data_IF_918894614584
#
_entry.id   IF_918894614584
#
_cell.length_a   1.000
_cell.length_b   1.000
_cell.length_c   1.000
_cell.angle_alpha   90.00
_cell.angle_beta   90.00
_cell.angle_gamma   90.00
#
_symmetry.space_group_name_H-M   'P 1'
#
loop_
_entity.id
_entity.type
_entity.pdbx_description
1 polymer ?
#
# COMPACT_ATOMS: atom_id res chain seq x y z
N UNK A 1 -12.62 -7.31 22.44
CA UNK A 1 -13.51 -6.93 22.73
C UNK A 1 -14.65 -6.17 21.83
N UNK A 2 -15.66 -6.41 21.35
CA UNK A 2 -16.10 -5.93 20.29
C UNK A 2 -16.98 -4.32 20.72
N UNK A 3 -15.82 -3.51 19.88
CA UNK A 3 -16.84 -2.09 20.62
C UNK A 3 -17.76 -1.44 19.87
N UNK A 4 -17.84 -1.95 18.71
CA UNK A 4 -19.55 -1.78 17.69
C UNK A 4 -20.09 -2.86 17.35
N UNK A 5 -21.34 -3.04 17.67
CA UNK A 5 -22.18 -4.58 16.56
C UNK A 5 -23.50 -3.59 15.60
N UNK A 6 -23.26 -3.78 15.05
CA UNK A 6 -24.63 -3.25 13.73
C UNK A 6 -24.74 -4.86 13.11
N UNK A 7 -26.66 -4.67 13.79
CA UNK A 7 -27.45 -5.39 13.15
C UNK A 7 -28.35 -5.08 12.01
N UNK A 8 -28.51 -6.22 11.37
CA UNK A 8 -29.39 -5.22 9.42
C UNK A 8 -30.19 -6.52 9.23
N UNK A 9 -31.63 -5.94 8.94
CA UNK A 9 -32.83 -7.16 8.54
C UNK A 9 -32.23 -7.26 7.15
N UNK A 10 -31.54 -7.09 6.54
CA UNK A 10 -31.05 -7.10 4.93
C UNK A 10 -29.83 -5.95 4.75
N UNK A 11 -28.96 -7.05 4.05
CA UNK A 11 -28.24 -5.95 3.82
C UNK A 11 -27.69 -6.59 2.41
N UNK A 12 -27.23 -5.63 1.45
CA UNK A 12 -26.99 -5.50 0.07
C UNK A 12 -25.74 -5.35 -0.41
N UNK A 13 -24.71 -5.93 -0.94
CA UNK A 13 -23.37 -6.22 -1.11
C UNK A 13 -23.01 -5.84 -2.35
N UNK A 14 -23.00 -4.87 -3.06
CA UNK A 14 -22.49 -4.50 -4.24
C UNK A 14 -20.79 -4.46 -4.23
N UNK A 15 -20.67 -4.97 -5.44
CA UNK A 15 -18.76 -5.26 -5.78
C UNK A 15 -18.73 -4.24 -6.91
N UNK A 16 -17.73 -2.98 -7.11
CA UNK A 16 -17.44 -2.35 -8.00
C UNK A 16 -16.25 -2.32 -8.05
N UNK A 17 -15.73 -3.30 -9.51
CA UNK A 17 -14.31 -3.57 -9.75
C UNK A 17 -13.59 -2.48 -10.79
N UNK A 18 -12.67 -2.37 -9.92
CA UNK A 18 -12.17 -0.96 -10.10
C UNK A 18 -10.34 -1.75 -11.02
N UNK A 19 -10.13 -1.15 -12.46
CA UNK A 19 -8.48 -1.58 -12.77
C UNK A 19 -7.54 -1.87 -11.40
N UNK A 20 -7.70 -0.87 -10.39
CA UNK A 20 -6.63 -1.31 -9.26
C UNK A 20 -7.31 -1.18 -7.82
N UNK A 21 -8.98 -1.21 -7.84
CA UNK A 21 -9.49 -1.67 -6.44
C UNK A 21 -10.87 -1.87 -6.54
N UNK A 22 -11.09 -2.63 -5.61
CA UNK A 22 -12.57 -2.99 -6.00
C UNK A 22 -13.66 -2.27 -4.52
N UNK A 23 -14.38 -1.60 -4.84
CA UNK A 23 -15.25 -0.93 -3.94
C UNK A 23 -16.21 -1.44 -3.86
N UNK A 24 -16.24 -1.71 -2.13
CA UNK A 24 -17.46 -3.22 -1.69
C UNK A 24 -18.01 -1.98 -1.22
N UNK A 25 -19.17 -2.06 -2.06
CA UNK A 25 -20.62 -0.89 -0.87
C UNK A 25 -21.44 -1.63 0.01
N UNK A 26 -21.47 -2.13 1.11
CA UNK A 26 -22.61 -2.59 1.94
C UNK A 26 -23.76 -1.63 2.40
N UNK A 27 -25.00 -2.04 1.53
CA UNK A 27 -26.17 -1.09 1.86
C UNK A 27 -27.25 -1.81 2.92
N UNK A 28 -26.99 -1.61 4.32
CA UNK A 28 -27.89 -2.38 5.41
C UNK A 28 -29.11 -1.45 5.51
N UNK A 29 -30.11 -2.49 5.82
CA UNK A 29 -31.19 -1.75 5.69
C UNK A 29 -32.26 -2.31 7.34
N UNK A 30 -32.93 -1.28 7.59
CA UNK A 30 -33.26 -1.44 8.80
C UNK A 30 -32.11 -2.09 10.56
N UNK A 31 -31.19 -0.97 9.96
CA UNK A 31 -30.07 -0.80 10.73
C UNK A 31 -30.22 -0.75 12.10
N UNK A 32 -29.88 -1.76 13.74
CA UNK A 32 -30.01 -1.42 14.65
C UNK A 32 -28.14 -1.58 15.52
N UNK A 33 -28.29 -0.16 15.96
CA UNK A 33 -26.53 -0.16 16.62
C UNK A 33 -26.40 -0.75 17.90
N UNK A 34 -25.78 -1.41 18.01
CA UNK A 34 -25.24 -1.78 19.89
C UNK A 34 -24.49 -1.56 20.10
N UNK A 35 -24.18 0.28 20.88
CA UNK A 35 -23.15 0.71 21.40
C UNK A 35 -22.98 0.45 22.99
N UNK A 36 -22.09 0.14 24.19
CA UNK A 36 -22.31 0.45 25.39
C UNK A 36 -23.35 1.18 26.28
N UNK A 37 -23.05 2.64 25.53
CA UNK A 37 -23.85 3.93 25.71
C UNK A 37 -24.86 4.06 25.12
N UNK A 38 -25.10 3.21 24.04
CA UNK A 38 -26.05 4.16 22.94
C UNK A 38 -26.76 3.15 21.60
N UNK A 39 -28.44 2.58 22.12
CA UNK A 39 -29.30 2.27 21.08
C UNK A 39 -29.84 3.59 19.91
N UNK A 40 -29.63 3.11 19.12
CA UNK A 40 -29.98 3.74 17.73
C UNK A 40 -30.58 2.72 16.94
N UNK A 41 -31.34 3.34 15.82
CA UNK A 41 -31.64 2.52 14.80
C UNK A 41 -31.86 3.58 13.51
N UNK A 42 -31.50 3.43 12.33
CA UNK A 42 -31.27 3.75 11.05
C UNK A 42 -31.90 3.29 9.90
N UNK A 43 -32.66 3.75 9.24
CA UNK A 43 -33.58 2.65 8.32
C UNK A 43 -32.54 2.35 7.18
N UNK A 44 -31.07 3.28 6.68
CA UNK A 44 -30.40 2.77 5.65
C UNK A 44 -29.16 3.18 6.30
N UNK A 45 -27.90 2.33 6.40
CA UNK A 45 -26.74 2.90 6.53
C UNK A 45 -25.84 1.93 5.42
N UNK A 46 -25.24 2.88 4.51
CA UNK A 46 -24.23 2.15 3.56
C UNK A 46 -22.96 2.14 4.28
N UNK A 47 -22.20 1.38 4.27
CA UNK A 47 -20.73 1.00 4.73
C UNK A 47 -20.21 0.75 3.26
N UNK A 48 -19.00 1.44 2.89
CA UNK A 48 -18.25 1.64 1.75
C UNK A 48 -16.65 0.81 2.83
N UNK A 49 -16.08 -0.21 1.67
CA UNK A 49 -15.09 -0.38 2.46
C UNK A 49 -14.39 -0.92 0.87
N UNK A 50 -13.03 0.01 0.82
CA UNK A 50 -12.01 -0.42 -0.46
C UNK A 50 -11.31 -1.51 -0.21
N UNK A 51 -11.68 -2.67 -0.95
CA UNK A 51 -11.14 -3.52 -0.86
C UNK A 51 -9.52 -3.82 -2.06
N UNK A 52 -8.62 -4.28 -1.45
CA UNK A 52 -7.54 -4.43 -2.30
C UNK A 52 -7.90 -5.32 -3.41
N UNK A 53 -7.31 -6.03 -4.90
CA UNK A 53 -7.83 -6.84 -5.82
C UNK A 53 -6.89 -8.26 -5.04
N UNK A 54 -7.89 -9.35 -4.96
CA UNK A 54 -7.39 -10.39 -3.61
C UNK A 54 -6.39 -11.22 -4.62
N UNK A 55 -6.15 -11.39 -6.05
CA UNK A 55 -5.66 -12.05 -6.77
C UNK A 55 -4.60 -11.58 -7.47
N UNK A 56 -4.15 -9.89 -7.51
CA UNK A 56 -3.58 -9.14 -8.52
C UNK A 56 -2.63 -8.36 -7.65
N UNK A 57 -2.56 -9.04 -6.22
CA UNK A 57 -1.83 -8.60 -5.09
C UNK A 57 -0.50 -9.50 -5.26
N UNK A 58 -0.49 -10.27 -6.00
CA UNK A 58 0.14 -11.37 -5.99
C UNK A 58 1.51 -11.65 -7.70
N UNK A 59 2.60 -11.30 -7.38
CA UNK A 59 3.59 -11.09 -8.53
C UNK A 59 3.33 -12.63 -9.14
N UNK A 60 3.48 -13.46 -8.48
CA UNK A 60 3.11 -14.74 -9.22
C UNK A 60 1.78 -14.94 -10.49
N UNK A 61 0.87 -14.15 -10.42
CA UNK A 61 -0.06 -14.28 -11.16
C UNK A 61 -0.29 -13.02 -12.12
N UNK A 62 0.89 -12.45 -12.23
CA UNK A 62 1.29 -11.06 -13.11
C UNK A 62 1.59 -11.91 -14.43
N UNK A 63 1.22 -10.92 -15.56
CA UNK A 63 1.26 -10.99 -16.75
C UNK A 63 2.86 -10.58 -16.96
N UNK A 64 3.26 -11.24 -18.48
CA UNK A 64 5.21 -10.36 -18.16
C UNK A 64 4.74 -8.99 -18.39
N UNK A 65 4.26 -8.17 -19.50
CA UNK A 65 4.18 -7.04 -19.48
C UNK A 65 3.64 -6.02 -18.37
N UNK A 66 3.04 -6.24 -17.50
CA UNK A 66 2.49 -6.18 -15.80
C UNK A 66 3.67 -6.27 -15.24
N UNK A 67 4.80 -7.42 -15.21
CA UNK A 67 5.85 -7.53 -14.80
C UNK A 67 6.61 -6.16 -15.25
N UNK A 68 6.61 -6.01 -16.38
CA UNK A 68 8.11 -4.95 -16.62
C UNK A 68 7.21 -3.55 -16.11
N UNK A 69 5.83 -3.44 -16.37
CA UNK A 69 5.14 -2.02 -16.00
C UNK A 69 5.31 -1.77 -14.74
N UNK A 70 5.54 -2.88 -13.38
CA UNK A 70 5.34 -2.81 -12.30
C UNK A 70 6.87 -2.56 -11.76
N UNK A 71 8.26 -2.97 -12.91
CA UNK A 71 9.58 -3.03 -12.53
C UNK A 71 9.89 -1.50 -12.57
N UNK A 72 9.08 -0.96 -13.93
CA UNK A 72 9.60 0.51 -14.60
C UNK A 72 8.93 1.57 -13.59
N UNK A 73 7.34 1.27 -13.00
CA UNK A 73 7.38 2.18 -11.72
C UNK A 73 6.49 1.24 -10.68
N UNK A 74 7.33 0.84 -9.64
CA UNK A 74 6.60 0.17 -8.56
C UNK A 74 5.40 0.40 -7.91
N UNK A 75 4.85 1.67 -7.62
CA UNK A 75 3.59 2.24 -7.90
C UNK A 75 2.78 1.53 -8.22
N UNK A 76 2.64 1.28 -9.55
CA UNK A 76 1.57 0.15 -10.13
C UNK A 76 1.09 -0.97 -9.13
N UNK A 77 1.92 -1.43 -8.74
CA UNK A 77 1.73 -2.54 -7.96
C UNK A 77 1.48 -2.22 -6.40
N UNK A 78 -0.44 -2.48 -6.04
CA UNK A 78 -0.61 -1.99 -4.99
C UNK A 78 -0.37 -1.84 -3.73
N UNK A 79 -0.22 -3.27 -3.52
CA UNK A 79 0.78 -3.45 -1.85
C UNK A 79 1.47 -2.39 -1.79
N UNK A 80 2.63 -2.27 -2.75
CA UNK A 80 3.68 -1.26 -2.74
C UNK A 80 3.13 0.30 -2.10
N UNK A 81 2.16 0.51 -3.75
CA UNK A 81 1.78 2.23 -3.15
C UNK A 81 0.92 2.33 -1.80
N UNK A 82 -0.26 1.01 -1.64
CA UNK A 82 -1.00 1.42 -0.29
C UNK A 82 0.17 1.76 0.83
N UNK A 83 1.31 0.67 0.99
CA UNK A 83 1.89 1.39 2.09
C UNK A 83 3.09 2.58 2.08
N UNK A 84 2.93 2.68 0.95
CA UNK A 84 3.75 4.04 0.41
C UNK A 84 3.32 5.47 0.75
N UNK A 85 1.69 5.24 0.86
CA UNK A 85 0.93 6.29 0.61
C UNK A 85 0.68 6.01 2.21
N UNK A 86 0.69 5.41 3.05
CA UNK A 86 0.44 5.11 4.35
C UNK A 86 1.57 5.83 4.84
N UNK A 87 2.38 5.43 4.72
CA UNK A 87 4.19 5.95 5.75
C UNK A 87 3.95 7.36 5.14
N UNK A 88 3.72 7.76 3.95
CA UNK A 88 3.51 9.28 3.30
C UNK A 88 2.87 10.12 3.83
N UNK A 89 1.74 9.91 4.23
CA UNK A 89 0.54 10.20 5.47
C UNK A 89 0.95 10.53 6.71
N UNK A 90 1.40 9.08 7.63
CA UNK A 90 1.99 9.42 8.79
C UNK A 90 3.18 10.44 8.68
N UNK A 91 4.00 10.57 7.52
CA UNK A 91 4.79 12.09 7.37
C UNK A 91 4.48 13.07 7.28
N UNK A 92 3.50 13.53 6.85
CA UNK A 92 2.75 14.40 6.95
C UNK A 92 2.24 14.66 8.35
N UNK A 93 1.43 14.00 8.89
CA UNK A 93 0.84 13.86 10.38
C UNK A 93 2.30 14.65 11.44
N UNK A 94 3.48 14.07 11.18
CA UNK A 94 4.38 14.16 11.91
C UNK A 94 5.01 15.49 11.72
N UNK A 95 4.77 15.64 10.24
CA UNK A 95 5.35 16.86 9.65
C UNK A 95 4.24 18.46 10.90
N UNK A 96 2.88 18.00 10.10
CA UNK A 96 1.80 18.91 10.72
C UNK A 96 1.86 19.02 12.73
N UNK A 97 2.57 17.94 12.81
CA UNK A 97 2.47 17.54 14.36
C UNK A 97 3.85 18.78 15.00
N UNK A 98 5.02 18.66 13.83
CA UNK A 98 5.81 19.34 14.32
C UNK A 98 6.01 20.80 14.19
N UNK A 99 5.57 21.09 13.11
CA UNK A 99 5.14 22.48 12.82
C UNK A 99 3.87 22.95 14.05
N UNK A 100 2.95 22.71 14.81
CA UNK A 100 1.68 23.10 15.53
C UNK A 100 3.11 23.00 16.67
N UNK A 101 3.87 22.80 17.44
CA UNK A 101 4.26 22.24 18.61
C UNK A 101 5.54 23.77 18.04
N UNK A 102 5.97 24.04 17.13
CA UNK A 102 7.15 25.28 16.43
C UNK A 102 6.27 26.29 16.45
N UNK A 103 5.09 26.35 16.35
CA UNK A 103 3.84 27.81 16.05
C UNK A 103 3.79 27.64 17.98
N UNK A 104 4.55 29.24 17.97
CA UNK A 104 3.79 29.75 19.40
C UNK A 104 2.36 29.54 19.19
N UNK A 105 1.94 29.90 20.79
CA UNK A 105 0.85 30.01 20.89
C UNK A 105 -0.12 31.45 20.04
N UNK A 106 0.49 31.92 19.93
CA UNK A 106 0.22 33.34 18.63
C UNK A 106 0.32 33.29 17.41
N UNK A 107 0.68 32.55 16.86
CA UNK A 107 0.49 32.48 15.64
C UNK A 107 -0.65 31.30 15.06
N UNK A 108 -1.71 31.55 14.10
CA UNK A 108 -2.39 30.41 13.98
C UNK A 108 -2.11 29.75 12.86
N UNK A 109 -1.95 28.52 12.88
CA UNK A 109 -2.13 28.10 11.28
C UNK A 109 -3.59 27.84 10.82
N UNK A 110 -3.37 27.65 9.44
CA UNK A 110 -4.21 28.09 8.39
C UNK A 110 -4.37 26.47 7.90
N UNK A 111 -5.83 26.05 7.44
CA UNK A 111 -5.63 24.93 7.09
C UNK A 111 -6.93 25.80 5.72
N UNK A 112 -6.46 25.72 4.58
CA UNK A 112 -7.60 25.70 3.41
C UNK A 112 -8.33 24.45 2.95
N UNK A 113 -9.83 24.66 2.87
CA UNK A 113 -10.06 23.95 2.01
C UNK A 113 -11.68 24.50 1.10
N UNK A 114 -11.94 23.73 0.36
CA UNK A 114 -12.66 24.42 -1.10
C UNK A 114 -13.78 25.36 -0.46
N UNK A 115 -14.48 25.00 0.41
CA UNK A 115 -15.62 25.61 1.32
C UNK A 115 -15.29 26.86 2.24
N UNK A 116 -14.83 26.74 2.97
CA UNK A 116 -14.02 27.16 3.97
C UNK A 116 -12.39 27.22 4.44
N UNK A 117 -11.70 28.53 5.14
CA UNK A 117 -10.33 28.56 5.66
C UNK A 117 -11.10 28.22 7.30
N UNK A 118 -9.68 27.28 7.50
CA UNK A 118 -9.62 27.08 9.20
C UNK A 118 -8.14 27.80 9.75
N UNK A 119 -8.21 28.71 10.86
CA UNK A 119 -7.31 29.29 11.17
C UNK A 119 -6.97 28.76 12.71
N UNK A 120 -6.56 27.77 12.96
CA UNK A 120 -6.50 27.29 14.58
C UNK A 120 -5.20 27.37 15.31
N UNK A 121 -5.64 27.45 16.82
CA UNK A 121 -4.33 27.57 17.75
C UNK A 121 -4.44 26.38 19.12
N UNK A 122 -3.32 25.69 19.75
CA UNK A 122 -3.65 24.81 20.09
C UNK A 122 -2.67 24.91 20.97
N UNK A 123 -2.52 24.81 22.40
CA UNK A 123 -1.30 24.95 23.17
C UNK A 123 -0.26 23.51 23.33
N UNK A 124 -0.89 22.61 22.93
CA UNK A 124 -0.25 20.84 22.73
C UNK A 124 -0.77 20.08 22.05
N UNK A 125 -0.11 19.69 21.10
CA UNK A 125 -0.46 18.87 20.10
C UNK A 125 0.64 17.20 20.42
N UNK A 126 -0.47 15.82 20.85
CA UNK A 126 -0.10 14.93 20.78
C UNK A 126 -0.04 13.73 19.46
N UNK A 127 0.59 13.09 19.25
CA UNK A 127 0.72 12.25 18.04
C UNK A 127 -0.07 10.79 18.81
N UNK A 128 -1.23 10.56 18.32
CA UNK A 128 -1.72 9.22 18.38
C UNK A 128 -1.68 8.50 17.57
N UNK A 129 -2.46 6.87 17.84
CA UNK A 129 -2.20 5.60 17.07
C UNK A 129 -2.83 6.27 15.44
N UNK A 130 -2.75 5.58 14.67
CA UNK A 130 -3.46 5.52 13.31
C UNK A 130 -3.35 7.02 12.64
N UNK A 131 -2.13 8.15 12.63
CA UNK A 131 -1.95 9.37 12.12
C UNK A 131 -3.02 10.06 12.72
N UNK A 132 -3.60 10.29 14.02
CA UNK A 132 -4.05 11.44 14.49
C UNK A 132 -3.32 12.05 15.46
N UNK A 133 -4.26 13.08 15.58
CA UNK A 133 -2.94 14.56 16.44
C UNK A 133 -4.27 14.77 17.14
N UNK A 134 -3.58 14.95 18.35
CA UNK A 134 -4.92 15.44 19.42
C UNK A 134 -4.81 16.47 19.93
N UNK A 135 -4.99 17.59 20.01
CA UNK A 135 -5.05 18.76 20.11
C UNK A 135 -5.69 19.45 21.47
N UNK A 136 -5.18 19.77 22.65
CA UNK A 136 -5.02 19.72 24.04
C UNK A 136 -5.07 21.16 24.34
N UNK A 137 -5.68 21.90 25.51
CA UNK A 137 -5.24 23.00 26.00
C UNK A 137 -6.26 24.27 26.09
N UNK A 138 -5.82 25.27 25.44
CA UNK A 138 -6.64 26.43 24.86
C UNK A 138 -6.76 26.40 23.46
N UNK A 139 -7.83 25.03 23.04
CA UNK A 139 -7.87 25.31 21.50
C UNK A 139 -8.63 26.37 20.55
N UNK A 140 -8.44 27.25 19.85
CA UNK A 140 -9.34 28.18 19.15
C UNK A 140 -9.23 27.64 17.37
N UNK A 141 -10.54 27.84 17.25
CA UNK A 141 -10.46 27.09 15.96
C UNK A 141 -11.64 28.48 15.20
N UNK A 142 -10.47 29.27 14.63
CA UNK A 142 -11.65 30.24 13.45
C UNK A 142 -11.74 30.17 12.00
N UNK A 143 -13.29 30.03 11.65
CA UNK A 143 -13.54 29.39 10.32
C UNK A 143 -13.92 31.38 9.60
N UNK A 144 -13.31 31.38 8.44
CA UNK A 144 -13.46 32.15 7.63
C UNK A 144 -14.01 31.58 5.75
N UNK A 145 -14.84 32.58 5.32
CA UNK A 145 -15.34 32.67 3.87
C UNK A 145 -14.17 32.88 3.07
N UNK A 146 -13.89 31.66 2.02
CA UNK A 146 -12.75 31.72 0.90
C UNK A 146 -13.40 32.74 -0.01
N UNK A 147 -14.31 33.14 -0.11
CA UNK A 147 -14.60 34.02 -1.30
C UNK A 147 -14.31 35.83 -0.75
N UNK A 148 -14.91 35.85 1.21
CA UNK A 148 -14.78 37.48 1.42
C UNK A 148 -13.46 37.03 2.21
N UNK A 149 -12.70 36.29 2.51
CA UNK A 149 -11.80 36.23 3.64
C UNK A 149 -12.21 36.65 5.36
N UNK A 150 -14.06 37.19 5.41
CA UNK A 150 -14.69 37.54 6.95
C UNK A 150 -14.67 36.22 7.38
N UNK A 151 -14.44 36.48 8.70
CA UNK A 151 -14.69 35.90 9.91
C UNK A 151 -16.15 34.99 9.86
N UNK A 152 -16.67 33.74 10.06
CA UNK A 152 -17.70 33.13 9.94
C UNK A 152 -18.21 33.17 11.53
N UNK A 153 -17.09 32.45 11.98
CA UNK A 153 -17.47 31.81 13.36
C UNK A 153 -15.99 31.23 13.95
N UNK A 154 -16.07 31.03 15.33
CA UNK A 154 -15.15 30.59 16.78
C UNK A 154 -15.73 30.28 17.36
N UNK A 155 -14.70 28.78 17.12
CA UNK A 155 -14.74 27.44 17.80
C UNK A 155 -14.03 27.63 18.89
N UNK A 156 -14.23 26.88 20.33
CA UNK A 156 -13.32 27.23 21.06
C UNK A 156 -13.93 25.30 21.65
N UNK A 157 -13.40 24.10 21.16
CA UNK A 157 -13.55 22.66 21.96
C UNK A 157 -12.70 22.72 22.98
N UNK A 158 -13.22 21.95 23.74
CA UNK A 158 -12.20 21.22 25.24
C UNK A 158 -11.29 20.28 24.42
N UNK A 159 -11.46 19.50 23.71
CA UNK A 159 -10.15 19.19 22.55
C UNK A 159 -10.72 19.15 21.11
N UNK A 160 -9.53 18.87 20.23
CA UNK A 160 -9.84 18.36 18.73
C UNK A 160 -9.25 17.41 18.33
N UNK A 161 -9.44 16.80 16.97
CA UNK A 161 -8.15 16.00 16.69
C UNK A 161 -8.67 16.08 15.04
N UNK A 162 -7.24 16.10 14.69
CA UNK A 162 -7.02 16.12 13.40
C UNK A 162 -6.54 14.73 12.86
N UNK A 163 -7.11 14.37 11.37
CA UNK A 163 -6.54 13.16 11.12
C UNK A 163 -6.20 13.45 9.63
N UNK A 164 -4.68 12.89 9.19
CA UNK A 164 -4.52 13.26 7.90
C UNK A 164 -4.76 11.83 6.94
N UNK A 165 -5.52 11.92 6.00
CA UNK A 165 -6.15 11.38 5.22
C UNK A 165 -5.95 11.09 3.70
N UNK A 166 -5.70 10.07 2.68
CA UNK A 166 -5.66 10.16 1.28
C UNK A 166 -6.85 10.40 0.67
N UNK A 167 -7.04 11.50 -0.29
CA UNK A 167 -7.73 11.21 -1.50
C UNK A 167 -7.48 10.49 -2.29
N UNK A 168 -8.67 10.44 -3.68
CA UNK A 168 -8.37 9.45 -4.58
C UNK A 168 -7.33 9.50 -5.23
N UNK A 169 -6.47 10.83 -5.45
CA UNK A 169 -5.38 11.12 -6.10
C UNK A 169 -4.19 11.15 -5.16
N UNK A 170 -4.25 10.44 -4.26
CA UNK A 170 -3.31 10.17 -3.11
C UNK A 170 -2.61 11.67 -2.34
N UNK A 171 -3.30 12.39 -2.64
CA UNK A 171 -2.64 13.70 -1.86
C UNK A 171 -3.37 13.42 -0.70
N UNK A 172 -2.52 14.51 0.23
CA UNK A 172 -2.91 14.48 1.91
C UNK A 172 -3.59 15.70 2.01
N UNK A 173 -4.97 14.98 2.86
CA UNK A 173 -6.13 15.86 2.99
C UNK A 173 -6.29 15.48 4.59
N UNK A 174 -6.80 16.82 5.32
CA UNK A 174 -6.76 16.69 6.55
C UNK A 174 -8.62 16.84 6.60
N UNK A 175 -8.64 15.92 7.95
CA UNK A 175 -9.87 16.11 8.54
C UNK A 175 -9.94 16.42 10.09
N UNK A 176 -10.51 17.94 10.28
CA UNK A 176 -10.73 18.28 11.83
C UNK A 176 -11.73 17.72 12.49
N UNK A 177 -12.00 17.07 13.77
CA UNK A 177 -13.33 17.20 14.61
C UNK A 177 -12.72 17.73 15.63
N UNK A 178 -13.61 18.56 15.61
CA UNK A 178 -13.63 19.90 17.31
C UNK A 178 -15.18 18.80 18.30
N UNK A 179 -14.34 18.37 19.06
CA UNK A 179 -15.70 18.13 20.41
C UNK A 179 -16.28 18.92 21.18
N UNK A 180 -17.11 18.64 21.48
CA UNK A 180 -18.34 19.78 22.49
C UNK A 180 -17.73 21.29 22.48
N UNK A 181 -18.05 21.97 21.00
CA UNK A 181 -17.00 23.22 20.84
C UNK A 181 -18.68 23.78 21.05
N UNK A 182 -18.02 24.55 21.85
CA UNK A 182 -18.99 26.30 21.96
C UNK A 182 -18.47 27.05 20.85
N UNK A 183 -19.44 27.62 20.14
CA UNK A 183 -19.48 28.30 18.59
C UNK A 183 -19.80 29.78 19.02
N UNK A 184 -19.42 31.01 18.72
CA UNK A 184 -19.98 32.12 18.58
C UNK A 184 -19.66 32.85 17.14
N UNK A 185 -20.44 33.89 16.86
CA UNK A 185 -20.33 34.49 15.63
C UNK A 185 -20.10 35.91 15.52
N UNK A 186 -19.58 36.43 14.54
CA UNK A 186 -19.34 38.02 14.77
C UNK A 186 -20.56 38.70 15.39
N UNK A 187 -22.03 38.35 15.30
CA UNK A 187 -22.69 38.88 16.03
C UNK A 187 -23.48 39.03 16.99
N UNK A 188 -22.13 38.04 17.72
CA UNK A 188 -22.97 37.87 19.00
C UNK A 188 -23.39 36.38 19.42
N UNK A 189 -24.01 36.04 18.49
CA UNK A 189 -25.16 34.52 18.80
C UNK A 189 -24.11 33.45 19.09
N UNK A 190 -24.26 32.79 20.15
CA UNK A 190 -23.54 31.59 20.74
C UNK A 190 -24.24 30.40 20.21
N UNK A 191 -23.58 29.37 20.07
CA UNK A 191 -24.44 27.98 20.85
C UNK A 191 -23.16 26.87 20.79
N UNK A 192 -23.41 25.99 21.50
CA UNK A 192 -23.19 24.57 21.82
C UNK A 192 -22.95 23.76 20.31
N UNK A 193 -22.21 22.98 20.29
CA UNK A 193 -22.21 22.36 19.40
C UNK A 193 -21.46 20.70 20.02
N UNK A 194 -21.84 19.55 19.80
CA UNK A 194 -21.42 18.35 20.48
C UNK A 194 -20.60 17.95 19.86
N UNK A 195 -20.50 18.14 18.25
CA UNK A 195 -19.32 17.52 17.61
C UNK A 195 -19.65 18.48 16.38
N UNK A 196 -18.14 19.09 15.67
CA UNK A 196 -18.28 19.73 14.16
C UNK A 196 -16.93 19.18 13.51
N UNK A 197 -17.68 18.58 12.67
CA UNK A 197 -16.31 17.87 11.82
C UNK A 197 -15.80 18.96 10.34
N UNK A 198 -14.92 18.90 9.98
CA UNK A 198 -14.42 20.06 8.67
C UNK A 198 -13.18 19.22 7.91
N UNK A 199 -13.45 18.59 6.55
CA UNK A 199 -13.10 17.90 6.00
C UNK A 199 -13.00 18.43 4.47
N UNK A 200 -11.56 17.56 3.86
CA UNK A 200 -11.24 18.22 2.86
C UNK A 200 -10.42 19.10 2.86
N UNK A 201 -9.56 19.17 4.01
CA UNK A 201 -8.74 20.41 4.32
C UNK A 201 -7.14 20.20 3.78
N UNK A 202 -6.80 21.18 2.71
CA UNK A 202 -5.42 21.14 2.84
C UNK A 202 -4.31 21.12 4.07
N UNK A 203 -3.25 20.50 3.69
CA UNK A 203 -2.12 20.68 4.29
C UNK A 203 -1.80 22.35 4.24
N UNK A 204 -0.85 22.38 5.55
CA UNK A 204 -0.60 24.22 5.51
C UNK A 204 0.58 24.14 4.33
N UNK A 205 0.42 25.21 3.71
CA UNK A 205 1.87 25.64 2.96
C UNK A 205 3.20 25.41 2.97
N UNK A 206 3.22 25.71 4.46
CA UNK A 206 4.68 25.31 5.27
C UNK A 206 5.41 24.06 4.75
N UNK A 207 4.26 23.33 4.90
CA UNK A 207 4.32 21.34 5.00
C UNK A 207 4.42 20.97 3.56
N UNK A 208 3.31 21.56 2.87
CA UNK A 208 3.27 21.09 1.14
C UNK A 208 4.67 21.69 0.27
N UNK A 209 5.39 22.89 1.57
CA UNK A 209 6.63 22.97 0.42
C UNK A 209 7.59 22.02 0.90
N UNK A 210 7.54 21.55 1.88
CA UNK A 210 8.84 20.10 2.38
C UNK A 210 8.55 19.21 1.83
N UNK A 211 7.64 18.84 0.94
CA UNK A 211 7.13 17.68 0.36
C UNK A 211 7.08 17.94 -1.48
N UNK A 212 7.57 16.45 -1.86
CA UNK A 212 8.54 16.49 -3.05
C UNK A 212 6.83 16.13 -3.74
N UNK A 213 6.84 16.21 -5.06
CA UNK A 213 5.61 15.48 -6.15
C UNK A 213 5.49 14.40 -5.67
N UNK A 214 6.23 13.62 -5.66
CA UNK A 214 6.33 11.83 -5.51
C UNK A 214 6.90 11.14 -4.30
N UNK A 215 5.94 10.40 -4.27
CA UNK A 215 5.44 9.98 -2.29
C UNK A 215 6.45 9.39 -2.32
N UNK A 216 7.31 8.22 -3.33
CA UNK A 216 8.12 7.82 -3.04
C UNK A 216 9.41 8.49 -2.60
N UNK A 217 10.41 9.12 -3.07
CA UNK A 217 10.80 10.58 -3.30
C UNK A 217 10.86 10.96 -1.88
N UNK A 218 9.73 11.56 -1.46
CA UNK A 218 9.32 12.03 -0.35
C UNK A 218 10.08 11.12 0.77
N UNK A 219 9.27 9.90 0.96
CA UNK A 219 9.18 9.35 2.12
C UNK A 219 11.10 8.65 2.15
N UNK A 220 11.39 8.23 1.22
CA UNK A 220 12.94 8.21 1.06
C UNK A 220 14.06 8.85 1.50
N UNK A 221 13.72 10.32 1.30
CA UNK A 221 14.51 11.43 2.41
C UNK A 221 13.52 11.66 3.17
N UNK A 222 12.88 11.08 4.15
CA UNK A 222 12.17 11.53 5.28
C UNK A 222 13.61 12.13 6.23
N UNK A 223 14.91 11.37 6.63
CA UNK A 223 15.89 12.12 7.33
C UNK A 223 15.94 13.39 7.63
N UNK A 224 15.69 13.96 6.12
CA UNK A 224 16.58 15.19 5.72
C UNK A 224 15.15 16.00 5.97
N UNK A 225 14.10 15.62 6.05
CA UNK A 225 12.39 16.60 5.87
C UNK A 225 12.35 16.50 7.25
N UNK A 226 12.31 15.70 8.60
CA UNK A 226 11.89 15.28 9.38
C UNK A 226 13.20 15.70 10.23
N UNK A 227 13.99 16.13 11.58
CA UNK A 227 14.78 15.58 12.36
C UNK A 227 15.13 14.70 13.76
N UNK A 228 13.76 14.06 13.53
CA UNK A 228 13.13 13.18 14.89
C UNK A 228 12.13 12.37 14.44
N UNK A 229 12.00 11.71 13.58
CA UNK A 229 10.65 10.74 13.13
C UNK A 229 10.49 9.80 14.05
N UNK A 230 9.09 9.58 14.38
CA UNK A 230 8.36 8.60 15.03
C UNK A 230 9.24 7.02 14.63
N UNK A 231 8.82 6.06 15.83
CA UNK A 231 9.31 5.35 15.90
C UNK A 231 8.44 4.14 14.69
N UNK A 232 7.21 4.56 14.82
CA UNK A 232 5.64 3.81 14.20
C UNK A 232 6.60 4.94 12.57
N UNK A 233 6.88 5.93 12.25
CA UNK A 233 7.01 6.18 11.11
C UNK A 233 8.38 5.22 10.63
N UNK A 234 9.56 5.13 11.37
CA UNK A 234 10.46 4.51 11.28
C UNK A 234 10.43 3.07 10.64
N UNK A 235 9.21 2.78 11.63
CA UNK A 235 9.22 1.08 10.83
C UNK A 235 8.24 0.78 9.96
N UNK A 236 7.77 1.78 9.58
CA UNK A 236 6.62 2.01 8.13
C UNK A 236 7.46 1.84 7.32
N UNK A 237 8.78 2.91 7.26
CA UNK A 237 9.53 3.36 6.25
C UNK A 237 10.45 2.12 6.18
N UNK A 238 10.89 1.13 7.06
CA UNK A 238 11.93 0.20 6.68
C UNK A 238 10.71 -0.71 6.36
N UNK A 239 9.44 -1.03 6.52
CA UNK A 239 8.78 -2.18 5.76
C UNK A 239 8.26 -2.03 4.29
N UNK A 240 8.32 -0.83 4.69
CA UNK A 240 8.22 -0.23 2.45
C UNK A 240 9.17 -0.43 1.93
N UNK A 241 10.48 -0.64 2.06
CA UNK A 241 11.96 -0.20 1.90
C UNK A 241 12.30 -1.96 1.29
N UNK A 242 11.66 -2.75 2.86
CA UNK A 242 11.82 -4.04 2.91
C UNK A 242 11.03 -4.76 1.74
N UNK A 243 9.43 -4.43 1.73
CA UNK A 243 8.42 -5.12 0.14
C UNK A 243 8.86 -4.49 -0.59
N UNK A 244 9.53 -3.00 -1.10
CA UNK A 244 9.87 -2.99 -2.32
C UNK A 244 10.90 -3.90 -2.95
N UNK A 245 12.18 -4.28 -2.24
CA UNK A 245 13.06 -4.95 -2.29
C UNK A 245 12.11 -6.56 -2.44
N UNK A 246 11.66 -6.73 -2.02
CA UNK A 246 11.12 -8.20 -1.73
C UNK A 246 9.99 -8.31 -3.35
N UNK A 247 9.64 -7.22 -3.58
CA UNK A 247 8.99 -7.05 -4.76
C UNK A 247 9.39 -7.13 -6.47
N UNK A 248 10.79 -6.28 -6.20
CA UNK A 248 11.80 -6.12 -6.76
C UNK A 248 12.54 -8.26 -6.97
N UNK A 249 13.02 -8.49 -6.22
CA UNK A 249 13.25 -9.59 -6.07
C UNK A 249 12.59 -11.27 -6.36
N UNK A 250 11.11 -10.99 -6.57
CA UNK A 250 10.10 -10.93 -6.92
C UNK A 250 9.86 -11.66 -8.19
N UNK A 251 9.84 -10.05 -8.85
CA UNK A 251 9.56 -9.93 -10.40
C UNK A 251 10.77 -10.28 -11.38
N UNK A 252 11.99 -10.10 -10.93
CA UNK A 252 13.36 -10.82 -11.30
C UNK A 252 12.83 -12.47 -11.41
N UNK A 253 12.81 -12.86 -10.37
CA UNK A 253 12.72 -14.15 -9.57
C UNK A 253 11.44 -14.96 -10.88
N UNK A 254 10.06 -14.23 -11.06
CA UNK A 254 9.28 -14.64 -11.89
C UNK A 254 9.97 -15.21 -13.39
N UNK A 255 10.16 -13.60 -14.24
CA UNK A 255 10.54 -13.52 -15.48
C UNK A 255 11.98 -14.34 -15.60
N UNK A 256 12.64 -14.82 -14.48
CA UNK A 256 13.92 -15.67 -15.07
C UNK A 256 13.43 -17.30 -15.28
N UNK A 257 12.18 -17.35 -13.94
CA UNK A 257 11.82 -18.51 -13.94
C UNK A 257 11.16 -18.93 -15.08
N UNK A 258 10.13 -17.87 -15.73
CA UNK A 258 9.26 -18.20 -17.24
C UNK A 258 10.33 -18.36 -18.14
N UNK A 259 11.11 -17.45 -18.72
CA UNK A 259 12.22 -17.71 -19.31
C UNK A 259 12.90 -19.23 -19.14
N UNK A 260 13.71 -19.53 -18.56
CA UNK A 260 14.12 -20.75 -17.39
C UNK A 260 13.57 -21.36 -18.44
N UNK A 261 12.45 -22.01 -18.19
CA UNK A 261 11.51 -22.99 -17.70
C UNK A 261 10.93 -23.47 -19.66
N UNK A 262 11.08 -21.89 -20.57
CA UNK A 262 10.51 -21.82 -21.90
C UNK A 262 11.59 -22.38 -22.92
N UNK A 263 12.80 -21.97 -22.49
CA UNK A 263 14.36 -22.68 -23.21
C UNK A 263 14.56 -24.01 -22.88
N UNK A 264 14.27 -24.92 -21.51
CA UNK A 264 14.27 -25.72 -21.04
C UNK A 264 13.30 -26.42 -21.83
N UNK A 265 11.95 -26.15 -22.27
CA UNK A 265 11.48 -27.42 -23.00
C UNK A 265 11.95 -27.42 -24.08
N UNK A 266 12.54 -26.75 -25.19
CA UNK A 266 12.99 -26.72 -26.24
C UNK A 266 14.33 -27.65 -26.13
N UNK A 267 15.12 -27.33 -24.87
CA UNK A 267 15.98 -28.35 -24.89
C UNK A 267 15.59 -29.72 -24.54
N UNK A 268 14.28 -29.75 -23.87
CA UNK A 268 13.94 -31.56 -23.28
C UNK A 268 12.88 -32.04 -24.89
N UNK A 269 12.35 -30.95 -25.84
CA UNK A 269 12.22 -32.03 -27.11
C UNK A 269 13.31 -32.56 -27.91
N UNK A 270 14.14 -31.51 -27.85
CA UNK A 270 15.59 -31.99 -28.59
C UNK A 270 16.40 -33.29 -28.11
N UNK A 271 16.20 -33.41 -26.59
CA UNK A 271 16.96 -34.63 -25.74
C UNK A 271 15.86 -35.61 -26.19
N UNK A 272 14.75 -35.61 -26.25
CA UNK A 272 13.75 -36.57 -26.83
C UNK A 272 13.71 -36.96 -27.87
N UNK A 273 14.02 -35.99 -28.68
CA UNK A 273 14.01 -36.15 -30.40
C UNK A 273 15.52 -37.06 -30.53
N UNK A 274 16.69 -36.95 -30.24
CA UNK A 274 18.12 -37.30 -30.27
C UNK A 274 18.28 -38.58 -29.38
N UNK A 275 17.42 -39.23 -28.05
CA UNK A 275 17.42 -40.41 -27.81
C UNK A 275 16.43 -41.13 -28.56
N UNK A 276 15.33 -40.67 -29.41
CA UNK A 276 14.21 -41.58 -29.80
C UNK A 276 15.25 -41.94 -30.85
N UNK A 277 16.09 -41.27 -31.99
CA UNK A 277 16.59 -42.01 -33.21
C UNK A 277 17.74 -42.86 -32.70
N UNK A 278 18.47 -42.53 -30.94
CA UNK A 278 19.50 -43.34 -30.86
C UNK A 278 19.01 -44.64 -30.23
N UNK A 279 17.77 -45.17 -30.08
CA UNK A 279 17.27 -45.77 -29.96
C UNK A 279 16.70 -46.76 -30.62
N UNK A 280 16.75 -46.69 -31.84
CA UNK A 280 16.02 -47.25 -33.30
C UNK A 280 15.79 -48.66 -32.67
N UNK A 281 16.52 -49.50 -32.05
CA UNK A 281 16.42 -51.23 -31.45
C UNK A 281 15.03 -51.61 -30.56
N UNK A 282 14.30 -50.80 -29.83
CA UNK A 282 13.09 -51.74 -29.40
C UNK A 282 12.77 -51.57 -28.04
N UNK A 283 13.13 -50.20 -27.39
CA UNK A 283 12.41 -49.90 -26.29
C UNK A 283 12.73 -48.15 -26.00
N UNK A 284 11.35 -47.87 -26.63
CA UNK A 284 10.57 -46.20 -26.63
C UNK A 284 10.46 -45.94 -25.19
N UNK A 285 9.88 -46.68 -24.71
CA UNK A 285 9.43 -46.47 -23.19
C UNK A 285 11.26 -46.23 -22.24
N UNK A 286 12.07 -46.58 -22.58
CA UNK A 286 13.77 -46.49 -21.77
C UNK A 286 13.82 -45.47 -22.04
N UNK A 287 13.79 -45.09 -23.46
CA UNK A 287 14.02 -43.53 -23.78
C UNK A 287 12.83 -42.42 -23.29
N UNK A 288 11.87 -42.78 -23.11
CA UNK A 288 11.22 -41.76 -22.52
C UNK A 288 11.57 -41.77 -21.15
N UNK A 289 11.68 -42.97 -20.46
CA UNK A 289 11.99 -42.94 -18.71
C UNK A 289 13.42 -42.29 -18.56
N UNK A 290 14.03 -41.92 -19.68
CA UNK A 290 15.36 -41.62 -19.50
C UNK A 290 15.40 -40.06 -19.81
N UNK A 291 14.27 -39.43 -20.73
CA UNK A 291 14.11 -38.34 -20.70
C UNK A 291 13.59 -37.66 -19.53
N UNK A 292 12.81 -38.03 -18.60
CA UNK A 292 12.23 -37.87 -17.65
C UNK A 292 12.98 -36.81 -16.50
N UNK A 293 14.08 -38.23 -16.46
CA UNK A 293 15.33 -37.52 -15.52
C UNK A 293 15.68 -36.14 -15.38
N UNK A 294 16.17 -35.48 -16.66
CA UNK A 294 16.32 -34.11 -16.59
C UNK A 294 15.37 -33.64 -16.56
N UNK A 295 14.29 -33.39 -17.04
CA UNK A 295 13.02 -32.46 -17.13
C UNK A 295 12.63 -32.20 -15.61
N UNK A 296 12.79 -33.27 -14.70
CA UNK A 296 12.64 -33.58 -13.20
C UNK A 296 13.90 -32.38 -12.40
N UNK A 297 14.66 -32.58 -13.06
CA UNK A 297 16.05 -32.07 -12.22
C UNK A 297 16.12 -30.15 -12.70
N UNK A 298 15.51 -30.05 -13.81
CA UNK A 298 15.44 -28.56 -13.99
C UNK A 298 14.36 -27.99 -13.36
N UNK A 299 12.86 -28.65 -13.30
CA UNK A 299 11.67 -28.38 -12.79
C UNK A 299 12.27 -27.91 -10.84
N UNK A 300 13.03 -29.42 -10.40
CA UNK A 300 12.98 -29.20 -9.22
C UNK A 300 14.45 -27.42 -8.60
N UNK A 301 15.31 -27.24 -10.19
CA UNK A 301 16.00 -26.13 -9.86
C UNK A 301 15.50 -24.56 -10.23
N UNK A 302 13.89 -24.79 -10.86
CA UNK A 302 13.26 -23.68 -10.84
C UNK A 302 12.39 -23.67 -9.49
N UNK A 303 12.10 -24.57 -8.77
CA UNK A 303 11.02 -24.52 -7.92
C UNK A 303 12.30 -23.81 -6.41
N UNK A 304 13.21 -24.63 -6.55
CA UNK A 304 14.10 -23.91 -5.17
C UNK A 304 14.79 -22.75 -5.32
N UNK A 305 15.31 -22.64 -6.76
CA UNK A 305 15.47 -21.02 -7.32
C UNK A 305 14.56 -20.21 -6.85
N UNK A 306 13.27 -20.40 -7.04
CA UNK A 306 12.24 -19.14 -6.85
C UNK A 306 11.48 -19.26 -5.08
N UNK A 307 11.94 -20.15 -4.53
CA UNK A 307 11.98 -20.29 -3.38
C UNK A 307 13.38 -19.50 -2.70
N UNK A 308 14.04 -19.51 -2.84
CA UNK A 308 15.53 -18.83 -2.36
C UNK A 308 15.67 -17.36 -2.59
N UNK A 309 15.29 -17.32 -3.83
CA UNK A 309 15.16 -15.53 -4.47
C UNK A 309 13.92 -14.90 -3.82
N UNK A 310 13.25 -15.55 -3.29
CA UNK A 310 12.18 -14.75 -2.36
C UNK A 310 11.98 -15.13 -1.33
N UNK A 311 13.16 -15.22 -0.16
CA UNK A 311 13.63 -15.42 0.96
C UNK A 311 15.03 -14.90 1.36
N UNK A 312 14.92 -13.80 0.56
CA UNK A 312 16.79 -13.08 0.87
C UNK A 312 17.22 -12.94 2.07
N UNK A 313 16.45 -12.74 3.11
CA UNK A 313 17.01 -12.60 4.58
C UNK A 313 17.98 -13.80 4.83
N UNK A 314 17.65 -14.57 4.05
CA UNK A 314 18.81 -16.00 4.93
C UNK A 314 20.09 -16.74 3.37
N UNK A 315 20.13 -15.85 2.43
CA UNK A 315 21.20 -16.08 1.84
C UNK A 315 22.35 -15.48 0.84
N UNK A 316 23.22 -14.83 1.63
CA UNK A 316 24.53 -14.75 1.59
C UNK A 316 25.70 -15.12 0.01
N UNK A 317 24.95 -15.97 0.11
CA UNK A 317 26.04 -16.82 -0.52
C UNK A 317 25.85 -17.55 -2.41
N UNK A 318 24.20 -17.49 -2.61
CA UNK A 318 24.14 -17.55 -4.56
C UNK A 318 22.38 -17.42 -4.28
N UNK A 319 22.41 -16.52 -5.83
CA UNK A 319 21.13 -15.85 -5.94
C UNK A 319 20.67 -17.20 -6.42
N UNK A 320 19.04 -17.27 -5.84
CA UNK A 320 18.26 -17.86 -6.43
C UNK A 320 18.00 -18.26 -8.08
N UNK A 321 18.65 -16.65 -8.70
CA UNK A 321 18.23 -16.72 -10.09
C UNK A 321 19.58 -17.42 -10.60
N UNK A 322 20.85 -17.66 -10.10
CA UNK A 322 21.69 -18.46 -10.65
C UNK A 322 21.62 -20.21 -10.54
N UNK A 323 20.71 -20.75 -9.60
CA UNK A 323 20.52 -22.32 -9.16
C UNK A 323 19.16 -22.45 -10.57
N UNK A 324 18.84 -21.16 -11.24
CA UNK A 324 17.52 -22.14 -12.31
C UNK A 324 18.51 -22.08 -13.15
N UNK A 325 19.43 -20.79 -13.51
CA UNK A 325 20.53 -21.39 -14.86
C UNK A 325 21.22 -22.16 -15.04
N UNK A 326 21.83 -22.34 -13.35
CA UNK A 326 22.39 -23.86 -13.91
C UNK A 326 22.06 -24.81 -14.04
N UNK A 327 20.64 -25.10 -13.62
CA UNK A 327 19.59 -26.23 -14.05
C UNK A 327 19.22 -26.08 -15.70
N UNK A 328 19.23 -24.90 -15.98
CA UNK A 328 19.45 -24.76 -17.66
C UNK A 328 20.64 -25.09 -18.25
N UNK A 329 21.52 -24.94 -17.66
CA UNK A 329 23.24 -25.07 -18.24
C UNK A 329 23.39 -26.80 -18.32
N UNK A 330 22.90 -27.11 -16.98
CA UNK A 330 23.41 -28.88 -16.89
C UNK A 330 22.09 -29.35 -18.43
N UNK A 331 21.46 -28.84 -18.69
CA UNK A 331 20.52 -29.36 -19.85
C UNK A 331 21.11 -29.46 -21.10
N UNK A 332 21.47 -27.80 -21.42
CA UNK A 332 22.05 -27.66 -22.84
C UNK A 332 23.12 -28.15 -22.74
N UNK A 333 24.07 -28.67 -21.89
CA UNK A 333 25.02 -29.21 -22.00
C UNK A 333 25.03 -31.04 -22.59
N UNK A 334 23.96 -31.58 -21.60
CA UNK A 334 23.46 -32.90 -22.18
C UNK A 334 23.15 -33.01 -23.04
N UNK A 335 21.74 -32.28 -24.04
CA UNK A 335 21.14 -32.05 -25.02
C UNK A 335 22.52 -32.43 -25.91
N UNK A 336 23.57 -30.79 -26.22
CA UNK A 336 24.79 -30.68 -26.73
C UNK A 336 25.82 -32.26 -26.51
N UNK A 337 26.17 -32.67 -25.63
CA UNK A 337 26.46 -34.34 -25.69
C UNK A 337 25.62 -35.15 -26.44
N UNK A 338 24.63 -35.49 -26.43
CA UNK A 338 23.35 -36.60 -27.04
C UNK A 338 23.84 -36.24 -28.67
N UNK A 339 23.45 -34.95 -28.95
CA UNK A 339 23.73 -34.66 -30.29
C UNK A 339 25.44 -35.09 -31.18
N UNK A 340 25.96 -34.56 -30.23
CA UNK A 340 27.73 -34.93 -30.52
C UNK A 340 28.11 -36.49 -30.68
N UNK A 341 27.16 -37.21 -29.84
CA UNK A 341 27.33 -38.78 -29.79
C UNK A 341 26.44 -39.11 -30.87
N UNK A 342 25.43 -38.99 -31.65
CA UNK A 342 24.68 -39.12 -32.39
C UNK A 342 25.36 -38.67 -34.08
N UNK A 343 26.10 -37.24 -34.10
CA UNK A 343 26.84 -37.29 -35.36
C UNK A 343 28.15 -37.58 -35.13
N UNK A 344 28.65 -39.21 -34.15
CA UNK A 344 29.93 -39.69 -34.13
C UNK A 344 29.56 -40.92 -35.22
N UNK A 345 28.51 -41.40 -35.07
CA UNK A 345 27.77 -42.83 -35.63
C UNK A 345 27.13 -42.62 -36.77
#
# INVERSE_FOLDING_TARGET
MIQRLFTAKTATVRFDSKKNSNDVTILAQDVSTFDELRQGSSRELPFSARMGSLLTDNIKFKEIDELHQIRANIMVFYPVRRMAVETYMQLCAELLAAQIKQSAADTPITLAGPSRILKFRAQNCNIMKDRQLELTGDVVIDEYSPKTNAKTYTYRPDHAVIQVLADDDENAKIEMIAFEARWSRPDGTTGLAQQSVFQSLDLPRSVKKSLKPDVLSTVSDMPAILASPSDALTDLAKNLARKISKTYAGINAEINSRLVFGIGCIGLILIGSGLGIMLKGGHLLTAFGTSAIPAAILIICIMMGKNISNNRVAASGMSGIALMWAGLAILVVLTFLIYRKLLKN
#
